data_IF_473335942981
#
_entry.id   IF_473335942981
#
_cell.length_a   1.000
_cell.length_b   1.000
_cell.length_c   1.000
_cell.angle_alpha   90.00
_cell.angle_beta   90.00
_cell.angle_gamma   90.00
#
_symmetry.space_group_name_H-M   'P 1'
#
loop_
_entity.id
_entity.type
_entity.pdbx_description
1 polymer ?
#
# COMPACT_ATOMS: atom_id res chain seq x y z
N UNK A 1 -55.03 22.16 -41.27
CA UNK A 1 -53.75 22.38 -41.05
C UNK A 1 -52.97 21.78 -39.63
N UNK A 2 -53.07 20.08 -39.72
CA UNK A 2 -52.76 19.33 -38.57
C UNK A 2 -51.39 19.35 -38.65
N UNK A 3 -50.94 19.70 -37.07
CA UNK A 3 -49.45 20.14 -36.91
C UNK A 3 -49.17 18.71 -35.79
N UNK A 4 -47.99 17.96 -36.19
CA UNK A 4 -47.63 16.76 -36.32
C UNK A 4 -46.35 16.90 -35.18
N UNK A 5 -46.53 17.24 -33.96
CA UNK A 5 -45.91 16.60 -33.02
C UNK A 5 -44.69 15.63 -32.25
N UNK A 6 -43.34 16.09 -32.90
CA UNK A 6 -42.73 14.83 -32.84
C UNK A 6 -42.22 14.78 -31.22
N UNK A 7 -42.75 13.18 -31.11
CA UNK A 7 -42.33 12.81 -29.62
C UNK A 7 -40.59 12.56 -29.61
N UNK A 8 -40.06 13.43 -29.20
CA UNK A 8 -38.68 12.87 -28.42
C UNK A 8 -38.35 11.50 -27.73
N UNK A 9 -38.19 10.70 -28.29
CA UNK A 9 -37.96 9.78 -27.39
C UNK A 9 -36.67 9.94 -26.45
N UNK A 10 -36.62 9.71 -25.34
CA UNK A 10 -36.25 9.31 -24.16
C UNK A 10 -35.27 7.92 -24.22
N UNK A 11 -34.32 7.56 -25.07
CA UNK A 11 -33.94 6.35 -24.98
C UNK A 11 -32.98 6.19 -23.12
N UNK A 12 -32.97 4.89 -22.37
CA UNK A 12 -32.86 5.14 -21.16
C UNK A 12 -31.17 4.90 -21.33
N UNK A 13 -30.58 6.06 -20.44
CA UNK A 13 -29.05 6.56 -20.40
C UNK A 13 -28.60 5.12 -19.95
N UNK A 14 -28.00 4.78 -21.16
CA UNK A 14 -26.71 3.23 -20.60
C UNK A 14 -26.17 3.95 -19.24
N UNK A 15 -26.39 2.84 -18.29
CA UNK A 15 -25.36 2.83 -16.99
C UNK A 15 -23.81 2.97 -17.43
N UNK A 16 -23.63 3.93 -16.59
CA UNK A 16 -22.20 3.99 -16.76
C UNK A 16 -20.92 2.97 -16.69
N UNK A 17 -20.73 2.62 -17.48
CA UNK A 17 -19.36 1.21 -17.76
C UNK A 17 -18.75 1.58 -16.47
N UNK A 18 -19.05 0.18 -15.98
CA UNK A 18 -18.27 -0.24 -14.33
C UNK A 18 -17.15 -0.63 -15.16
N UNK A 19 -16.15 0.46 -14.87
CA UNK A 19 -14.62 0.29 -15.31
C UNK A 19 -14.04 -1.41 -14.50
N UNK A 20 -13.55 -2.28 -15.41
CA UNK A 20 -13.57 -3.46 -15.33
C UNK A 20 -12.54 -3.80 -14.17
N UNK A 21 -13.14 -4.21 -12.90
CA UNK A 21 -12.75 -3.94 -11.38
C UNK A 21 -12.27 -5.66 -11.48
N UNK A 22 -10.61 -5.58 -11.91
CA UNK A 22 -10.26 -6.79 -11.85
C UNK A 22 -9.88 -7.35 -10.98
N UNK A 23 -10.65 -8.70 -10.65
CA UNK A 23 -10.31 -9.02 -9.18
C UNK A 23 -9.02 -9.40 -8.98
N UNK A 24 -8.95 -9.22 -7.97
CA UNK A 24 -7.33 -8.78 -7.64
C UNK A 24 -6.90 -10.07 -6.81
N UNK A 25 -5.60 -10.71 -7.22
CA UNK A 25 -5.56 -11.90 -6.28
C UNK A 25 -4.35 -11.69 -5.67
N UNK A 26 -4.71 -12.85 -4.81
CA UNK A 26 -4.03 -12.27 -3.38
C UNK A 26 -3.20 -13.62 -3.01
N UNK A 27 -1.78 -13.81 -2.83
CA UNK A 27 -1.23 -14.71 -2.25
C UNK A 27 -0.95 -14.91 -0.86
N UNK A 28 -1.25 -15.75 -0.11
CA UNK A 28 -1.05 -16.14 1.31
C UNK A 28 -0.10 -17.16 1.54
N UNK A 29 1.17 -16.86 2.24
CA UNK A 29 1.98 -17.80 2.92
C UNK A 29 1.96 -17.57 4.39
N UNK A 30 1.57 -19.14 4.53
CA UNK A 30 1.17 -19.59 5.95
C UNK A 30 1.18 -21.14 6.17
N UNK A 31 2.51 -21.14 7.10
CA UNK A 31 2.26 -23.21 7.53
C UNK A 31 1.47 -23.46 7.88
N UNK A 32 0.52 -23.47 9.22
CA UNK A 32 -0.60 -23.76 9.78
C UNK A 32 -1.51 -23.97 8.86
N UNK A 33 -2.05 -25.01 8.28
CA UNK A 33 -3.41 -25.46 7.02
C UNK A 33 -4.69 -24.94 7.65
N UNK A 34 -4.99 -24.73 9.30
CA UNK A 34 -5.98 -24.03 9.32
C UNK A 34 -6.18 -22.56 9.50
N UNK A 35 -5.23 -22.26 9.74
CA UNK A 35 -4.96 -20.95 9.66
C UNK A 35 -4.84 -20.03 8.08
N UNK A 36 -4.38 -21.02 7.00
CA UNK A 36 -4.15 -20.78 5.78
C UNK A 36 -5.84 -21.03 5.20
N UNK A 37 -6.09 -22.38 5.49
CA UNK A 37 -7.37 -22.37 5.03
C UNK A 37 -8.41 -21.96 5.19
N UNK A 38 -8.95 -21.47 6.44
CA UNK A 38 -9.13 -20.17 7.30
C UNK A 38 -9.37 -18.83 6.65
N UNK A 39 -8.14 -18.06 6.11
CA UNK A 39 -8.36 -16.80 5.83
C UNK A 39 -8.44 -16.94 4.18
N UNK A 40 -7.89 -18.61 3.64
CA UNK A 40 -8.23 -18.36 2.10
C UNK A 40 -9.85 -18.42 1.82
N UNK A 41 -10.43 -19.15 2.59
CA UNK A 41 -12.43 -18.95 2.52
C UNK A 41 -12.67 -17.65 2.31
N UNK A 42 -12.47 -16.73 3.65
CA UNK A 42 -12.95 -15.88 4.28
C UNK A 42 -12.10 -14.35 2.72
N UNK A 43 -11.04 -14.70 2.62
CA UNK A 43 -11.04 -13.41 1.80
C UNK A 43 -11.38 -14.09 0.38
N UNK A 44 -11.52 -15.07 -0.16
CA UNK A 44 -12.43 -15.23 -1.29
C UNK A 44 -13.90 -14.96 -1.43
N UNK A 45 -14.40 -15.07 0.40
CA UNK A 45 -15.97 -14.60 0.25
C UNK A 45 -15.89 -12.65 0.17
N UNK A 46 -14.81 -12.63 0.81
CA UNK A 46 -14.57 -10.77 -0.01
C UNK A 46 -14.05 -10.43 -1.30
N UNK A 47 -13.81 -11.67 -2.21
CA UNK A 47 -13.90 -11.32 -3.81
C UNK A 47 -12.64 -11.06 -4.24
N UNK A 48 -11.85 -11.71 -3.85
CA UNK A 48 -10.41 -11.99 -3.93
C UNK A 48 -10.27 -13.19 -4.86
N UNK A 49 -9.10 -13.60 -5.67
CA UNK A 49 -8.75 -14.73 -6.00
C UNK A 49 -7.67 -15.25 -5.59
N UNK A 50 -7.47 -16.03 -4.22
CA UNK A 50 -6.57 -16.46 -3.51
C UNK A 50 -6.10 -17.57 -3.89
N UNK A 51 -4.72 -17.51 -4.04
CA UNK A 51 -3.80 -18.36 -3.95
C UNK A 51 -2.82 -19.09 -2.42
N UNK A 52 -2.51 -19.86 -2.14
CA UNK A 52 -1.92 -20.10 -0.40
C UNK A 52 -1.02 -21.27 -0.85
N UNK A 53 0.23 -21.17 -0.16
CA UNK A 53 1.16 -22.07 -0.44
C UNK A 53 1.61 -21.71 1.30
N UNK A 54 2.27 -23.12 1.90
CA UNK A 54 2.84 -23.61 3.29
C UNK A 54 4.48 -22.71 3.36
N UNK A 55 4.73 -22.74 2.56
CA UNK A 55 6.36 -22.28 2.36
C UNK A 55 6.70 -20.96 2.16
N UNK A 56 7.59 -20.00 2.37
CA UNK A 56 8.46 -18.89 1.53
C UNK A 56 8.44 -19.15 0.34
N UNK A 57 9.68 -20.22 0.16
CA UNK A 57 9.70 -20.65 -0.99
C UNK A 57 8.77 -20.54 -2.46
N UNK A 58 8.30 -21.61 -1.62
CA UNK A 58 6.58 -21.52 -2.92
C UNK A 58 5.74 -21.27 -3.07
N UNK A 59 5.74 -19.43 -2.14
CA UNK A 59 5.45 -18.48 -2.04
C UNK A 59 6.05 -17.17 -3.40
N UNK A 60 7.35 -17.09 -3.11
CA UNK A 60 8.19 -17.08 -3.95
C UNK A 60 8.24 -17.42 -5.43
N UNK A 61 8.19 -18.91 -5.80
CA UNK A 61 7.76 -19.36 -7.30
C UNK A 61 6.44 -18.53 -7.37
N UNK A 62 5.41 -19.08 -6.65
CA UNK A 62 4.22 -18.46 -7.73
C UNK A 62 4.17 -17.05 -7.68
N UNK A 63 5.00 -16.07 -6.86
CA UNK A 63 4.93 -14.82 -7.35
C UNK A 63 5.75 -14.44 -8.49
N UNK A 64 6.51 -15.38 -8.85
CA UNK A 64 7.56 -15.18 -10.42
C UNK A 64 6.79 -15.78 -11.32
N UNK A 65 5.95 -16.86 -11.06
CA UNK A 65 4.81 -17.78 -12.51
C UNK A 65 3.94 -16.66 -12.76
N UNK A 66 2.91 -16.05 -11.37
CA UNK A 66 1.77 -15.31 -11.87
C UNK A 66 2.12 -14.19 -10.77
N UNK A 67 2.30 -13.22 -11.11
CA UNK A 67 2.74 -11.89 -10.12
C UNK A 67 1.05 -11.91 -9.25
N UNK A 68 0.91 -11.69 -7.87
CA UNK A 68 0.13 -11.54 -7.21
C UNK A 68 -0.15 -9.47 -6.68
N UNK A 69 -1.36 -9.34 -6.86
CA UNK A 69 -1.79 -7.94 -6.50
C UNK A 69 -1.63 -7.42 -4.96
N UNK A 70 -1.54 -8.67 -4.14
CA UNK A 70 -1.50 -8.62 -2.99
C UNK A 70 -0.61 -9.78 -1.88
N UNK A 71 0.09 -9.34 -1.41
CA UNK A 71 0.76 -11.09 -0.41
C UNK A 71 0.74 -10.77 1.16
N UNK A 72 0.17 -11.60 1.85
CA UNK A 72 0.27 -12.01 3.31
C UNK A 72 1.19 -13.30 3.65
N UNK A 73 2.15 -12.53 4.56
CA UNK A 73 3.08 -13.33 5.19
C UNK A 73 3.08 -13.65 6.21
N UNK A 74 2.82 -14.71 7.00
CA UNK A 74 3.16 -15.27 8.19
C UNK A 74 5.18 -14.99 8.56
N UNK A 75 5.59 -14.63 9.51
CA UNK A 75 6.75 -14.50 10.58
C UNK A 75 7.06 -15.68 10.22
N UNK A 76 6.27 -16.78 10.60
CA UNK A 76 7.03 -17.93 11.78
C UNK A 76 6.94 -18.94 10.71
N UNK A 77 7.31 -19.04 9.35
CA UNK A 77 7.43 -19.68 8.02
C UNK A 77 8.85 -20.96 8.55
N UNK A 78 8.64 -21.98 7.97
CA UNK A 78 9.60 -23.31 8.44
C UNK A 78 10.88 -22.38 6.85
N UNK A 79 11.76 -23.22 7.71
CA UNK A 79 12.95 -23.26 6.36
C UNK A 79 13.54 -21.60 6.05
N UNK A 80 12.80 -20.89 4.90
CA UNK A 80 13.20 -19.39 4.44
C UNK A 80 12.07 -19.15 5.97
N UNK A 81 12.60 -17.88 6.98
CA UNK A 81 11.70 -17.04 7.62
C UNK A 81 10.74 -16.37 6.62
N UNK A 82 9.75 -15.28 7.20
CA UNK A 82 8.74 -14.27 7.00
C UNK A 82 9.60 -13.43 6.52
N UNK A 83 10.48 -12.93 7.55
CA UNK A 83 11.74 -11.65 6.84
C UNK A 83 12.36 -12.28 5.56
N UNK A 84 12.81 -12.89 5.63
CA UNK A 84 13.79 -13.34 4.66
C UNK A 84 13.08 -13.33 3.05
N UNK A 85 11.49 -13.82 3.48
CA UNK A 85 10.70 -13.75 2.31
C UNK A 85 10.20 -12.60 1.09
N UNK A 86 10.00 -11.58 2.95
CA UNK A 86 9.58 -10.16 2.31
C UNK A 86 10.64 -8.83 2.02
N UNK A 87 11.90 -9.71 1.91
CA UNK A 87 13.45 -9.12 1.50
C UNK A 87 13.43 -9.64 0.39
N UNK A 88 12.97 -11.08 0.21
CA UNK A 88 13.23 -11.25 -1.28
C UNK A 88 11.75 -10.78 -2.25
N UNK A 89 10.74 -10.52 -1.89
CA UNK A 89 9.66 -10.01 -2.65
C UNK A 89 9.93 -9.03 -3.01
N UNK A 90 10.66 -8.21 -2.45
CA UNK A 90 11.04 -6.55 -2.44
C UNK A 90 11.96 -6.55 -3.50
N UNK A 91 12.95 -7.47 -3.66
CA UNK A 91 13.95 -6.90 -4.85
C UNK A 91 13.44 -7.54 -6.14
N UNK A 92 12.35 -8.01 -6.19
CA UNK A 92 11.34 -8.31 -7.16
C UNK A 92 10.17 -7.37 -7.63
N UNK A 93 10.27 -6.65 -6.85
CA UNK A 93 9.01 -5.24 -7.06
C UNK A 93 8.61 -4.96 -6.02
N UNK A 94 7.73 -3.81 -6.01
CA UNK A 94 6.62 -3.43 -5.48
C UNK A 94 4.95 -3.55 -4.76
N UNK A 95 5.14 -5.33 -4.64
CA UNK A 95 3.77 -5.88 -4.55
C UNK A 95 3.39 -5.29 -3.31
N UNK A 96 2.36 -5.13 -2.55
CA UNK A 96 1.90 -4.82 -1.46
C UNK A 96 2.04 -6.11 -0.49
N UNK A 97 2.66 -5.72 0.46
CA UNK A 97 2.86 -7.06 1.74
C UNK A 97 2.35 -6.58 3.03
N UNK A 98 1.23 -7.92 3.40
CA UNK A 98 0.90 -7.56 5.05
C UNK A 98 1.08 -8.64 5.30
N UNK A 99 2.40 -8.65 6.86
CA UNK A 99 2.33 -9.22 7.42
C UNK A 99 1.59 -9.87 8.53
N UNK A 100 1.09 -11.00 8.76
CA UNK A 100 -0.32 -11.31 9.46
C UNK A 100 0.69 -12.93 10.64
N UNK A 101 0.76 -12.48 11.55
CA UNK A 101 1.88 -13.25 12.30
C UNK A 101 1.50 -13.01 13.89
N UNK A 102 2.06 -14.13 14.36
CA UNK A 102 1.27 -14.32 16.23
C UNK A 102 2.16 -13.67 16.81
N UNK A 103 3.30 -12.75 16.84
CA UNK A 103 4.65 -12.00 17.13
C UNK A 103 4.05 -10.78 17.50
N UNK A 104 3.98 -10.34 18.85
CA UNK A 104 3.06 -8.48 18.68
C UNK A 104 4.13 -7.46 19.48
N UNK A 105 5.89 -8.38 19.63
CA UNK A 105 6.63 -7.56 20.23
C UNK A 105 6.42 -6.39 19.08
N UNK A 106 7.43 -5.40 19.54
CA UNK A 106 7.37 -3.73 18.83
C UNK A 106 8.80 -3.77 18.20
N UNK A 107 9.54 -5.13 18.38
CA UNK A 107 10.73 -5.30 17.68
C UNK A 107 10.48 -6.37 17.05
N UNK A 108 9.78 -7.11 16.47
CA UNK A 108 9.34 -8.26 15.27
C UNK A 108 8.27 -6.91 14.40
N UNK A 109 7.55 -6.19 14.95
CA UNK A 109 6.97 -5.11 13.83
C UNK A 109 7.80 -4.17 13.22
N UNK A 110 8.56 -3.99 13.63
CA UNK A 110 9.89 -2.73 13.03
C UNK A 110 10.65 -3.25 12.38
N UNK A 111 11.20 -4.44 12.58
CA UNK A 111 11.95 -5.50 11.91
C UNK A 111 11.38 -6.05 10.60
N UNK A 112 9.93 -6.49 10.71
CA UNK A 112 9.29 -6.72 9.43
C UNK A 112 8.99 -5.66 8.76
N UNK A 113 8.54 -4.48 9.47
CA UNK A 113 8.45 -3.40 8.28
C UNK A 113 9.73 -2.57 7.91
N UNK A 114 10.61 -2.79 8.44
CA UNK A 114 12.15 -2.29 7.76
C UNK A 114 12.45 -3.32 6.85
N UNK A 115 12.04 -4.81 6.55
CA UNK A 115 12.38 -5.92 5.99
C UNK A 115 11.75 -5.33 4.40
N UNK A 116 10.43 -4.24 4.80
CA UNK A 116 9.94 -4.20 3.45
C UNK A 116 8.26 -4.16 3.38
N UNK A 117 7.91 -4.76 4.29
CA UNK A 117 6.08 -4.81 4.78
C UNK A 117 5.62 -3.55 4.41
N UNK A 118 4.30 -3.63 4.07
CA UNK A 118 3.38 -2.11 4.06
C UNK A 118 3.16 -1.78 5.14
N UNK A 119 2.25 -3.34 5.98
CA UNK A 119 1.33 -3.48 7.21
C UNK A 119 1.55 -4.66 7.86
N UNK A 120 1.75 -4.52 9.22
CA UNK A 120 1.76 -5.40 9.95
C UNK A 120 0.25 -5.41 10.65
N UNK A 121 -0.17 -6.58 11.00
CA UNK A 121 -1.38 -7.17 11.91
C UNK A 121 -1.03 -8.73 12.58
N UNK A 122 -1.54 -8.08 13.80
CA UNK A 122 -1.41 -9.53 15.22
C UNK A 122 -2.48 -10.36 14.21
N UNK A 123 -1.91 -11.41 14.81
CA UNK A 123 -3.28 -12.51 15.26
C UNK A 123 -3.40 -12.53 16.94
N UNK A 124 -4.88 -13.41 16.68
CA UNK A 124 -5.74 -13.58 15.77
C UNK A 124 -6.59 -11.98 15.43
N UNK A 125 -6.78 -12.32 13.92
CA UNK A 125 -7.36 -11.19 12.78
C UNK A 125 -8.68 -10.89 12.60
N UNK A 126 -9.30 -10.48 12.69
CA UNK A 126 -10.46 -10.15 12.28
C UNK A 126 -10.49 -9.98 10.72
N UNK A 127 -11.17 -10.71 10.28
CA UNK A 127 -11.41 -10.30 8.80
C UNK A 127 -11.85 -9.45 7.92
N UNK A 128 -12.78 -9.03 8.66
CA UNK A 128 -13.34 -7.36 7.88
C UNK A 128 -12.22 -7.34 8.36
N UNK A 129 -11.55 -6.02 9.03
CA UNK A 129 -10.68 -5.56 9.80
C UNK A 129 -9.12 -5.45 8.69
N UNK A 130 -8.51 -7.12 8.49
CA UNK A 130 -7.92 -7.11 7.33
C UNK A 130 -8.16 -6.78 5.92
N UNK A 131 -9.53 -7.62 5.49
CA UNK A 131 -10.18 -6.84 4.36
C UNK A 131 -9.97 -5.64 3.81
N UNK A 132 -10.41 -4.58 5.27
CA UNK A 132 -10.59 -2.94 4.76
C UNK A 132 -8.37 -2.68 5.03
N UNK A 133 -7.68 -3.22 5.33
CA UNK A 133 -6.72 -3.12 5.21
C UNK A 133 -5.92 -3.22 3.85
N UNK A 134 -6.39 -4.34 3.38
CA UNK A 134 -6.47 -5.06 1.74
C UNK A 134 -6.47 -4.07 0.83
N UNK A 135 -7.54 -3.60 1.13
CA UNK A 135 -8.71 -2.79 -0.18
C UNK A 135 -8.22 -1.40 -0.08
N UNK A 136 -7.39 -1.29 1.33
CA UNK A 136 -6.96 0.21 1.33
C UNK A 136 -5.33 0.37 0.64
N UNK A 137 -4.98 -0.39 0.78
CA UNK A 137 -3.30 -1.12 -0.25
C UNK A 137 -4.00 -1.11 -1.53
N UNK A 138 -4.55 -1.69 -1.85
CA UNK A 138 -5.16 -1.82 -3.41
C UNK A 138 -5.57 -0.73 -4.06
N UNK A 139 -6.68 0.31 -3.38
CA UNK A 139 -7.35 1.18 -4.31
C UNK A 139 -7.04 2.15 -4.77
N UNK A 140 -5.52 2.27 -4.64
CA UNK A 140 -4.80 3.33 -4.84
C UNK A 140 -3.19 2.87 -6.08
N UNK A 141 -3.54 2.13 -6.80
CA UNK A 141 -3.40 1.07 -7.37
C UNK A 141 -3.88 2.19 -9.23
N UNK A 142 -4.83 2.60 -9.09
CA UNK A 142 -5.69 2.97 -9.91
C UNK A 142 -5.39 4.46 -9.99
N UNK A 143 -5.05 5.23 -10.01
CA UNK A 143 -4.52 6.99 -10.05
C UNK A 143 -5.08 7.24 -11.70
N UNK A 144 -6.45 7.87 -11.48
CA UNK A 144 -7.48 8.12 -12.07
C UNK A 144 -7.53 9.61 -12.27
N UNK A 145 -6.91 10.50 -12.24
CA UNK A 145 -7.07 11.99 -12.52
C UNK A 145 -6.97 12.50 -13.62
N UNK A 146 -8.42 13.07 -14.37
CA UNK A 146 -8.42 13.93 -15.45
C UNK A 146 -7.73 15.08 -15.21
N UNK A 147 -6.29 15.45 -15.24
CA UNK A 147 -5.93 16.66 -15.72
C UNK A 147 -4.17 16.52 -16.36
N UNK A 148 -4.04 17.90 -16.71
CA UNK A 148 -2.21 18.02 -17.07
C UNK A 148 -1.38 17.17 -15.69
N UNK A 149 -0.72 16.49 -16.49
CA UNK A 149 0.29 15.91 -15.52
C UNK A 149 1.45 17.04 -14.62
N UNK A 150 0.73 16.64 -13.45
CA UNK A 150 0.89 17.56 -12.53
C UNK A 150 2.28 17.19 -12.14
N UNK A 151 3.20 18.66 -11.62
CA UNK A 151 4.87 18.28 -11.51
C UNK A 151 4.96 18.65 -10.17
N UNK A 152 5.27 18.87 -8.91
CA UNK A 152 5.55 19.15 -7.89
C UNK A 152 6.92 18.85 -7.55
N UNK A 153 7.68 20.05 -7.30
CA UNK A 153 8.58 20.39 -7.17
C UNK A 153 9.35 20.64 -5.59
N UNK A 154 10.43 19.99 -4.54
CA UNK A 154 10.45 19.98 -3.23
C UNK A 154 12.01 20.13 -3.75
N UNK A 155 12.55 21.48 -3.44
CA UNK A 155 14.33 20.91 -3.47
C UNK A 155 14.79 20.18 -4.48
N UNK A 156 15.78 19.31 -4.24
CA UNK A 156 15.87 17.96 -5.38
C UNK A 156 14.72 17.15 -5.96
N UNK A 157 13.45 17.19 -4.95
CA UNK A 157 12.67 16.34 -4.88
C UNK A 157 11.99 16.85 -6.14
N UNK A 158 11.50 16.08 -7.20
CA UNK A 158 10.36 16.37 -8.31
C UNK A 158 9.36 14.85 -8.08
N UNK A 159 8.36 15.25 -7.83
CA UNK A 159 7.22 14.24 -7.78
C UNK A 159 6.04 14.54 -8.53
N UNK A 160 5.59 13.51 -9.60
CA UNK A 160 4.69 13.06 -10.88
C UNK A 160 4.08 12.16 -10.11
N UNK A 161 2.79 12.93 -9.27
CA UNK A 161 1.43 11.52 -8.53
C UNK A 161 1.00 11.29 -9.92
N UNK A 162 0.57 11.66 -11.06
CA UNK A 162 -0.33 11.06 -12.14
C UNK A 162 0.71 9.82 -12.94
N UNK A 163 1.64 9.86 -13.04
CA UNK A 163 3.18 8.64 -13.92
C UNK A 163 3.35 8.15 -12.33
N UNK A 164 3.31 8.09 -11.62
CA UNK A 164 3.65 7.31 -10.30
C UNK A 164 5.25 7.53 -9.83
N UNK A 165 5.78 8.55 -10.62
CA UNK A 165 6.95 8.67 -10.24
C UNK A 165 7.36 9.50 -9.47
N UNK A 166 8.58 9.65 -8.84
CA UNK A 166 9.84 10.28 -8.16
C UNK A 166 10.66 10.71 -8.37
N UNK A 167 11.71 12.03 -8.47
CA UNK A 167 13.00 12.24 -9.11
C UNK A 167 13.75 12.54 -8.22
N UNK A 168 14.85 12.59 -7.79
CA UNK A 168 15.71 13.07 -6.54
C UNK A 168 16.80 13.59 -7.88
N UNK A 169 17.29 14.54 -7.66
CA UNK A 169 18.39 15.31 -8.59
C UNK A 169 18.37 14.91 -9.47
N UNK A 170 17.32 14.65 -10.88
CA UNK A 170 17.19 14.28 -11.77
C UNK A 170 17.13 12.67 -11.98
N UNK A 171 17.42 11.78 -11.03
CA UNK A 171 17.54 10.47 -10.74
C UNK A 171 15.85 9.72 -10.24
N UNK A 172 15.83 8.82 -11.16
CA UNK A 172 14.49 8.05 -10.93
C UNK A 172 14.68 7.74 -9.64
N UNK A 173 13.53 7.47 -8.44
CA UNK A 173 14.15 6.27 -7.35
C UNK A 173 13.12 5.97 -7.04
N UNK A 174 12.75 4.58 -6.81
CA UNK A 174 11.92 3.47 -6.36
C UNK A 174 11.43 3.17 -5.36
N UNK A 175 9.92 3.86 -4.68
CA UNK A 175 9.67 4.11 -3.34
C UNK A 175 8.44 3.02 -3.78
N UNK A 176 8.27 2.13 -2.58
CA UNK A 176 6.99 1.23 -2.75
C UNK A 176 5.76 2.05 -2.69
N UNK A 177 4.47 1.45 -2.97
CA UNK A 177 3.23 2.22 -3.01
C UNK A 177 2.96 2.81 -1.94
N UNK A 178 3.06 2.68 -0.90
CA UNK A 178 3.30 3.17 0.92
C UNK A 178 3.92 4.62 0.94
N UNK A 179 5.22 3.82 0.72
CA UNK A 179 6.23 5.43 0.55
C UNK A 179 5.67 6.60 -0.37
N UNK A 180 5.59 5.94 -1.55
CA UNK A 180 4.79 7.15 -2.68
C UNK A 180 3.81 7.52 -2.13
N UNK A 181 2.49 7.17 -1.51
CA UNK A 181 1.29 7.49 -0.87
C UNK A 181 1.82 8.86 0.07
N UNK A 182 2.58 8.13 0.98
CA UNK A 182 3.01 8.81 2.18
C UNK A 182 4.09 10.50 1.75
N UNK A 183 4.62 10.65 0.81
CA UNK A 183 5.30 11.73 -0.64
C UNK A 183 3.52 12.05 -0.57
N UNK A 184 2.78 11.84 -1.28
CA UNK A 184 1.61 12.07 -1.92
C UNK A 184 0.66 13.18 -1.30
N UNK A 185 0.49 12.55 0.16
CA UNK A 185 -0.29 13.11 1.25
C UNK A 185 0.73 14.28 2.01
N UNK A 186 2.35 14.31 2.16
CA UNK A 186 2.62 15.46 2.28
C UNK A 186 2.83 16.49 1.51
N UNK A 187 3.19 15.92 0.24
CA UNK A 187 3.40 17.45 -0.89
C UNK A 187 1.90 18.23 -1.09
N UNK A 188 0.55 17.33 -1.03
CA UNK A 188 -1.18 17.81 -0.69
C UNK A 188 -0.85 19.03 -0.22
N UNK A 189 -0.40 18.71 1.08
CA UNK A 189 -0.76 19.14 2.18
C UNK A 189 1.12 20.38 2.33
N UNK A 190 1.90 20.47 1.76
CA UNK A 190 3.16 21.01 1.75
C UNK A 190 3.27 22.11 2.80
N UNK A 191 4.45 22.05 3.26
CA UNK A 191 4.47 23.20 4.71
C UNK A 191 3.15 23.59 5.98
N UNK A 192 2.79 22.46 5.50
CA UNK A 192 1.61 22.14 6.89
C UNK A 192 2.33 20.82 7.57
N UNK A 193 2.27 20.90 9.03
CA UNK A 193 2.40 19.97 10.17
C UNK A 193 1.47 18.73 9.83
N UNK A 194 1.13 17.48 9.50
CA UNK A 194 0.24 15.80 9.53
C UNK A 194 0.58 15.42 10.69
N UNK A 195 -0.18 15.12 11.57
CA UNK A 195 0.59 14.34 12.84
C UNK A 195 0.40 12.87 12.23
N UNK A 196 0.85 12.07 12.95
CA UNK A 196 1.24 10.59 13.07
C UNK A 196 0.03 9.91 12.94
N UNK A 197 -1.57 9.82 13.27
CA UNK A 197 -2.77 9.29 13.11
C UNK A 197 -3.37 10.14 11.95
N UNK A 198 -3.06 11.87 11.65
CA UNK A 198 -3.73 11.70 9.91
C UNK A 198 -3.01 11.32 8.93
N UNK A 199 -2.02 10.96 9.22
CA UNK A 199 -1.08 9.98 8.15
C UNK A 199 -1.25 8.52 8.10
N UNK A 200 -1.44 8.02 9.41
CA UNK A 200 -2.26 6.91 9.42
C UNK A 200 -3.37 6.65 8.47
N UNK A 201 -4.65 7.93 8.89
CA UNK A 201 -5.64 7.62 8.57
C UNK A 201 -5.39 8.22 6.82
N UNK A 202 -4.87 8.85 6.62
CA UNK A 202 -4.75 9.09 5.46
C UNK A 202 -4.14 8.14 4.19
N UNK A 203 -2.72 7.30 4.89
CA UNK A 203 -2.30 6.52 4.18
C UNK A 203 -2.63 4.90 4.29
N UNK A 204 -3.28 4.60 5.41
CA UNK A 204 -3.61 3.32 5.94
C UNK A 204 -5.44 2.99 5.72
N UNK A 205 -5.80 4.65 6.10
CA UNK A 205 -7.76 4.30 6.09
C UNK A 205 -8.21 4.38 7.17
N UNK A 206 -9.48 5.24 7.51
CA UNK A 206 -9.90 5.41 8.75
C UNK A 206 -10.42 4.23 9.76
N UNK A 207 -10.46 2.85 8.96
CA UNK A 207 -10.96 1.71 9.95
C UNK A 207 -9.57 1.22 10.77
N UNK A 208 -8.17 1.47 10.19
CA UNK A 208 -7.05 1.02 10.97
C UNK A 208 -7.01 1.49 12.36
N UNK A 209 -7.26 0.57 13.03
CA UNK A 209 -6.19 0.80 14.56
C UNK A 209 -5.14 0.12 14.19
N UNK A 210 -4.24 1.36 13.52
CA UNK A 210 -2.55 1.54 13.33
C UNK A 210 -1.99 1.88 14.62
N UNK A 211 -0.87 1.13 14.48
CA UNK A 211 0.24 1.34 15.06
C UNK A 211 0.72 2.89 14.77
N UNK A 212 0.70 3.68 15.16
CA UNK A 212 1.76 5.19 14.77
C UNK A 212 3.19 4.91 14.11
N UNK A 213 3.62 3.61 15.09
CA UNK A 213 4.84 3.31 14.71
C UNK A 213 5.21 2.70 13.12
N UNK A 214 3.77 2.25 12.51
CA UNK A 214 3.71 2.21 10.78
C UNK A 214 4.67 3.70 9.98
N UNK A 215 3.73 5.19 10.64
CA UNK A 215 4.40 5.93 9.95
C UNK A 215 5.49 6.32 10.14
N UNK A 216 6.25 6.49 11.34
CA UNK A 216 7.84 6.30 11.89
C UNK A 216 8.88 5.45 10.52
N UNK A 217 8.29 4.51 10.85
CA UNK A 217 9.28 3.17 9.61
C UNK A 217 9.38 3.23 8.30
N UNK A 218 8.21 3.80 7.95
CA UNK A 218 7.88 4.41 6.48
C UNK A 218 8.39 5.75 6.61
N UNK A 219 8.42 6.48 7.25
CA UNK A 219 8.92 7.93 6.91
C UNK A 219 10.73 7.94 7.37
N UNK A 220 11.31 6.85 7.95
CA UNK A 220 12.60 6.40 7.77
C UNK A 220 12.85 6.09 6.86
N UNK A 221 12.31 5.13 5.97
CA UNK A 221 12.24 4.36 4.82
C UNK A 221 12.07 5.34 3.62
N UNK A 222 11.31 6.49 3.50
CA UNK A 222 11.71 6.84 2.42
C UNK A 222 12.77 8.33 2.78
N UNK A 223 12.58 8.76 3.57
CA UNK A 223 14.44 9.63 4.06
C UNK A 223 15.03 8.85 3.35
N UNK A 224 15.68 7.53 3.69
CA UNK A 224 16.45 6.87 3.58
C UNK A 224 16.65 6.85 1.76
N UNK A 225 15.71 7.16 0.61
CA UNK A 225 15.53 7.09 -0.26
C UNK A 225 15.62 8.44 -1.12
N UNK A 226 15.49 9.92 0.04
CA UNK A 226 14.87 10.76 -0.53
C UNK A 226 15.65 11.99 -0.37
N UNK A 227 15.96 11.86 0.47
CA UNK A 227 17.18 12.70 1.25
C UNK A 227 18.62 12.43 1.23
N UNK A 228 19.28 13.63 0.83
CA UNK A 228 21.03 13.41 0.89
C UNK A 228 21.33 12.67 2.60
N UNK A 229 20.76 13.70 3.59
CA UNK A 229 21.13 13.11 4.59
C UNK A 229 19.78 12.34 5.48
N UNK A 230 19.85 11.56 5.66
CA UNK A 230 18.25 11.06 6.22
C UNK A 230 18.14 11.18 7.73
N UNK A 231 19.39 11.06 8.25
CA UNK A 231 19.47 12.10 10.16
C UNK A 231 19.32 13.43 9.94
N UNK A 232 19.72 13.88 9.28
CA UNK A 232 19.29 15.57 9.04
C UNK A 232 18.15 16.21 7.97
N UNK A 233 17.21 15.48 7.88
CA UNK A 233 16.32 15.77 6.81
C UNK A 233 15.86 17.19 6.50
N UNK A 234 16.32 17.55 5.30
CA UNK A 234 15.74 18.93 5.03
C UNK A 234 14.33 19.17 4.24
N UNK A 235 14.04 17.93 3.78
CA UNK A 235 12.36 18.16 3.04
C UNK A 235 11.69 17.65 4.04
N UNK A 236 11.35 15.78 4.58
CA UNK A 236 10.83 15.55 4.98
C UNK A 236 11.43 15.75 6.98
N UNK A 237 11.00 17.03 7.34
CA UNK A 237 11.01 17.82 8.82
C UNK A 237 10.04 16.81 9.68
N UNK A 238 10.60 16.52 10.47
CA UNK A 238 9.70 15.77 11.95
C UNK A 238 9.50 17.04 12.48
N UNK A 239 8.69 17.77 13.26
CA UNK A 239 8.19 18.22 14.11
C UNK A 239 7.61 17.86 15.27
N UNK A 240 8.46 18.13 16.22
CA UNK A 240 8.60 17.21 17.80
C UNK A 240 7.67 17.40 18.18
N UNK A 241 6.80 16.32 18.65
CA UNK A 241 5.45 16.05 19.48
C UNK A 241 4.03 16.64 18.45
N UNK A 242 4.39 16.97 17.04
CA UNK A 242 3.41 17.32 16.28
C UNK A 242 3.14 16.34 15.10
N UNK A 243 4.22 15.84 14.52
CA UNK A 243 4.59 14.91 13.59
C UNK A 243 5.43 15.39 12.30
N UNK A 244 4.91 15.45 10.76
CA UNK A 244 6.09 15.62 9.97
C UNK A 244 5.11 16.54 8.89
N UNK A 245 6.03 17.16 8.13
CA UNK A 245 5.75 18.48 7.03
C UNK A 245 6.96 18.04 5.93
N UNK A 246 6.44 17.90 5.00
CA UNK A 246 6.70 18.48 3.27
C UNK A 246 7.46 19.65 3.85
N UNK A 247 8.83 19.95 3.77
CA UNK A 247 9.12 21.45 3.71
C UNK A 247 8.99 21.99 2.29
N UNK A 248 8.93 23.13 1.88
CA UNK A 248 8.88 23.47 0.25
C UNK A 248 10.13 23.70 -0.44
#
# INVERSE_FOLDING_TARGET
MTVRRRRRGYGPARPATWHDARVARLLIVEDDDRIRLSLKLALEDEGYVVKDVPTAEEGLAEHRATPADLVLVDLMLPGMDGFDCIRALRRHGDVPIVVVSARDDTHDVVAALEAGADDYVVKPVAVKELSARLRALRRRASGSGEGAPKVLRFGAIELRPEAGEVLVDEQQVHLTRTEFRLLCELADQSGRVLSRQQLLDRVWGYDVYGDERLVDVHMGRLRRKVEQDPANPVHLVTVRGLGYKLAP
#
